data_IF_610398486714
#
_entry.id   IF_610398486714
#
_cell.length_a   1.000
_cell.length_b   1.000
_cell.length_c   1.000
_cell.angle_alpha   90.00
_cell.angle_beta   90.00
_cell.angle_gamma   90.00
#
_symmetry.space_group_name_H-M   'P 1'
#
loop_
_entity.id
_entity.type
_entity.pdbx_description
1 polymer ?
#
# COMPACT_ATOMS: atom_id res chain seq x y z
N UNK A 1 -0.99 -12.06 -5.63
CA UNK A 1 -1.67 -12.23 -6.68
C UNK A 1 -1.06 -10.44 -7.12
N UNK A 2 -0.87 -10.89 -8.35
CA UNK A 2 -0.47 -9.55 -8.87
C UNK A 2 -1.47 -8.16 -8.93
N UNK A 3 -1.95 -7.29 -8.68
CA UNK A 3 -2.80 -6.70 -9.25
C UNK A 3 -3.06 -6.21 -10.90
N UNK A 4 -4.25 -6.64 -11.24
CA UNK A 4 -4.55 -6.32 -12.48
C UNK A 4 -4.25 -5.27 -13.12
N UNK A 5 -4.58 -4.91 -14.62
CA UNK A 5 -4.35 -3.52 -14.93
C UNK A 5 -5.82 -3.10 -14.60
N UNK A 6 -6.77 -3.92 -14.88
CA UNK A 6 -8.13 -3.56 -14.60
C UNK A 6 -8.52 -3.21 -12.98
N UNK A 7 -7.68 -3.50 -12.19
CA UNK A 7 -7.50 -2.93 -10.93
C UNK A 7 -7.16 -1.71 -10.44
N UNK A 8 -6.10 -1.56 -11.22
CA UNK A 8 -5.16 -0.54 -11.12
C UNK A 8 -6.14 1.03 -11.96
N UNK A 9 -6.72 0.71 -13.05
CA UNK A 9 -7.51 1.68 -13.53
C UNK A 9 -8.20 2.06 -12.47
N UNK A 10 -8.92 1.26 -11.71
CA UNK A 10 -10.37 1.48 -10.95
C UNK A 10 -9.68 2.20 -9.25
N UNK A 11 -8.41 1.89 -9.41
CA UNK A 11 -7.60 2.52 -7.95
C UNK A 11 -7.19 3.66 -8.45
N UNK A 12 -7.15 4.18 -9.45
CA UNK A 12 -6.58 5.28 -9.93
C UNK A 12 -7.67 6.37 -10.17
N UNK A 13 -8.74 5.90 -9.76
CA UNK A 13 -10.25 6.74 -10.13
C UNK A 13 -10.73 7.37 -8.66
N UNK A 14 -10.02 6.37 -7.22
CA UNK A 14 -10.62 6.42 -6.56
C UNK A 14 -8.97 7.16 -5.66
N UNK A 15 -7.87 7.55 -6.27
CA UNK A 15 -6.56 7.60 -5.88
C UNK A 15 -6.72 9.73 -5.79
N UNK A 16 -7.68 10.48 -5.86
CA UNK A 16 -8.06 11.52 -5.42
C UNK A 16 -8.83 11.93 -4.21
N UNK A 17 -8.85 10.46 -3.62
CA UNK A 17 -10.27 10.24 -2.49
C UNK A 17 -9.70 9.78 -1.69
N UNK A 18 -8.98 8.97 -1.72
CA UNK A 18 -8.07 8.04 -0.90
C UNK A 18 -6.48 7.20 -1.11
N UNK A 19 -6.37 7.28 0.11
CA UNK A 19 -4.88 6.81 0.06
C UNK A 19 -4.20 5.30 0.11
N UNK A 20 -3.83 5.45 -1.29
CA UNK A 20 -3.28 4.01 -1.85
C UNK A 20 -2.44 3.35 -1.09
N UNK A 21 -2.62 2.51 -0.68
CA UNK A 21 -1.14 2.15 0.24
C UNK A 21 -0.65 0.28 0.02
N UNK A 22 0.44 0.32 -1.12
CA UNK A 22 1.00 -0.94 -1.26
C UNK A 22 1.96 -1.26 -0.88
N UNK A 23 2.38 -2.59 -1.25
CA UNK A 23 3.94 -3.37 -0.85
C UNK A 23 4.43 -4.02 -2.27
N UNK A 24 5.55 -4.27 -1.93
CA UNK A 24 6.03 -4.77 -3.03
C UNK A 24 5.19 -5.38 -4.01
N UNK A 25 4.53 -6.73 -2.73
CA UNK A 25 4.02 -8.22 -3.91
C UNK A 25 2.84 -7.87 -4.12
N UNK A 26 2.09 -6.63 -4.72
CA UNK A 26 1.23 -5.91 -5.35
C UNK A 26 1.32 -5.57 -6.64
N UNK A 27 2.90 -4.93 -6.94
CA UNK A 27 3.71 -4.34 -7.88
C UNK A 27 3.08 -2.76 -8.71
N UNK A 28 2.36 -2.40 -7.45
CA UNK A 28 1.80 -0.90 -7.95
C UNK A 28 2.72 0.22 -7.80
N UNK A 29 3.33 0.95 -8.76
CA UNK A 29 4.55 1.62 -9.11
C UNK A 29 4.10 2.93 -8.45
N UNK A 30 3.34 3.49 -7.32
CA UNK A 30 3.74 4.91 -6.68
C UNK A 30 4.47 5.08 -5.30
N UNK A 31 4.36 6.00 -4.59
CA UNK A 31 4.63 6.30 -3.43
C UNK A 31 5.70 5.44 -2.55
N UNK A 32 6.24 4.86 -2.16
CA UNK A 32 7.10 3.72 -1.09
C UNK A 32 7.18 4.38 0.09
N UNK A 33 7.95 3.71 1.16
CA UNK A 33 8.26 4.00 2.00
C UNK A 33 6.75 4.46 3.37
N UNK A 34 6.00 3.62 3.69
CA UNK A 34 4.80 3.69 4.51
C UNK A 34 5.39 2.91 6.01
N UNK A 35 6.16 2.79 6.03
CA UNK A 35 7.14 1.82 7.04
C UNK A 35 7.66 2.87 7.72
N UNK A 36 8.42 4.14 6.91
CA UNK A 36 9.74 5.19 6.98
C UNK A 36 8.48 6.09 7.74
N UNK A 37 7.21 6.47 7.02
CA UNK A 37 6.12 7.25 7.57
C UNK A 37 5.97 6.86 9.26
N UNK A 38 5.25 5.83 8.84
CA UNK A 38 4.78 4.87 10.21
C UNK A 38 5.68 4.77 11.28
N UNK A 39 7.17 5.04 11.21
CA UNK A 39 8.08 5.36 12.31
C UNK A 39 8.22 6.55 12.54
N UNK A 40 8.12 7.22 11.84
CA UNK A 40 8.01 9.08 12.01
C UNK A 40 6.91 9.15 12.78
N UNK A 41 6.02 8.77 12.58
CA UNK A 41 4.13 9.43 13.03
C UNK A 41 4.46 8.54 14.26
N UNK A 42 4.77 7.59 14.89
CA UNK A 42 4.65 6.95 15.75
C UNK A 42 4.46 7.21 17.44
N UNK A 43 2.79 6.96 17.78
CA UNK A 43 3.13 7.51 18.88
C UNK A 43 2.34 9.14 19.29
N UNK A 44 2.46 9.76 17.81
CA UNK A 44 2.58 11.47 17.95
C UNK A 44 1.16 11.64 17.44
N UNK A 45 0.16 10.98 16.45
CA UNK A 45 -0.97 11.56 15.78
C UNK A 45 -1.98 11.27 15.44
N UNK A 46 -2.98 11.09 15.92
CA UNK A 46 -4.20 11.12 15.59
C UNK A 46 -4.77 11.25 14.04
N UNK A 47 -4.29 12.29 14.18
CA UNK A 47 -4.83 13.01 12.22
C UNK A 47 -4.32 11.99 11.03
N UNK A 48 -3.23 10.93 11.15
CA UNK A 48 -3.16 9.68 10.48
C UNK A 48 -3.76 8.77 10.39
N UNK A 49 -4.35 8.51 11.54
CA UNK A 49 -5.47 7.24 11.54
C UNK A 49 -6.41 7.18 10.62
N UNK A 50 -6.87 6.28 9.52
CA UNK A 50 -7.65 6.62 8.81
C UNK A 50 -9.27 6.24 9.91
N UNK A 51 -10.33 7.01 9.42
CA UNK A 51 -11.34 6.47 9.53
C UNK A 51 -11.74 5.25 8.87
N UNK A 52 -12.07 5.26 7.59
CA UNK A 52 -11.96 3.99 6.95
C UNK A 52 -10.65 3.50 6.71
N UNK A 53 -10.87 1.79 5.95
CA UNK A 53 -10.37 1.26 5.35
C UNK A 53 -10.59 -0.07 4.23
N UNK A 54 -10.49 0.14 3.43
CA UNK A 54 -11.04 -0.67 2.29
C UNK A 54 -9.43 -1.88 2.37
N UNK A 55 -9.69 -3.38 2.68
CA UNK A 55 -8.66 -4.09 2.22
C UNK A 55 -8.86 -4.69 0.88
N UNK A 56 -7.62 -4.87 0.49
CA UNK A 56 -7.87 -5.57 -1.32
C UNK A 56 -6.75 -6.86 -1.13
N UNK A 57 -7.12 -7.78 -1.28
CA UNK A 57 -6.04 -9.01 -1.76
C UNK A 57 -5.37 -9.85 -0.28
N UNK A 58 -3.83 -10.01 -0.36
CA UNK A 58 -3.50 -10.79 0.17
C UNK A 58 -3.39 -10.46 1.71
N UNK A 59 -2.16 -10.67 2.25
CA UNK A 59 -2.08 -10.32 3.50
C UNK A 59 -0.62 -8.78 3.74
N UNK A 60 -0.97 -8.66 3.92
CA UNK A 60 0.21 -7.43 4.39
C UNK A 60 1.60 -7.58 5.52
N UNK A 61 2.60 -7.66 4.77
CA UNK A 61 3.65 -7.90 5.28
C UNK A 61 4.37 -6.75 6.50
N UNK A 62 3.92 -5.85 6.43
CA UNK A 62 4.82 -4.91 7.71
C UNK A 62 3.76 -5.30 8.79
N UNK A 63 4.56 -5.61 9.90
CA UNK A 63 3.90 -5.56 11.13
C UNK A 63 3.42 -4.25 11.54
N UNK A 64 4.58 -3.09 11.23
CA UNK A 64 3.46 -1.56 11.82
C UNK A 64 2.94 -1.15 11.33
N UNK A 65 2.52 -1.68 9.29
CA UNK A 65 0.79 -1.41 9.12
C UNK A 65 -0.28 -2.15 9.36
N UNK A 66 0.45 -3.06 10.07
CA UNK A 66 -1.06 -4.03 10.54
C UNK A 66 -1.44 -3.38 12.15
N UNK A 67 -0.67 -2.82 12.82
CA UNK A 67 -0.98 -2.49 13.89
C UNK A 67 -0.81 -1.08 14.06
N UNK A 68 -1.13 0.17 12.93
CA UNK A 68 -1.38 0.79 12.12
C UNK A 68 -2.68 0.93 12.27
N UNK A 69 -3.06 0.14 10.96
CA UNK A 69 -4.94 0.02 10.65
C UNK A 69 -5.50 -0.54 11.72
N UNK A 70 -5.18 -1.11 13.06
CA UNK A 70 -5.80 -1.55 13.48
C UNK A 70 -6.67 -0.71 14.64
N UNK A 71 -6.21 0.41 14.26
CA UNK A 71 -7.10 1.55 14.85
C UNK A 71 -8.12 2.55 14.38
N UNK A 72 -8.08 1.86 12.93
CA UNK A 72 -8.97 2.33 12.18
C UNK A 72 -10.16 1.57 12.70
N UNK A 73 -11.70 2.93 12.78
CA UNK A 73 -12.97 2.87 13.23
C UNK A 73 -13.25 1.44 12.06
N UNK A 74 -13.49 1.88 10.75
CA UNK A 74 -13.84 0.76 10.33
C UNK A 74 -13.20 0.15 9.39
N UNK A 75 -13.16 -1.51 9.22
CA UNK A 75 -12.76 -2.20 8.34
C UNK A 75 -13.00 -2.94 7.20
N UNK A 76 -13.49 -2.47 6.12
CA UNK A 76 -14.04 -3.43 5.24
C UNK A 76 -13.06 -4.56 4.50
N UNK A 77 -12.99 -5.62 3.96
CA UNK A 77 -12.74 -6.34 2.81
C UNK A 77 -12.71 -7.10 2.04
N UNK A 78 -12.86 -6.85 0.87
CA UNK A 78 -13.32 -7.62 -0.58
C UNK A 78 -12.68 -8.83 -0.31
N UNK A 79 -13.43 -9.92 -0.44
CA UNK A 79 -13.05 -11.33 -0.40
C UNK A 79 -14.07 -11.91 -1.42
N UNK A 80 -13.07 -12.91 -2.56
CA UNK A 80 -13.52 -13.65 -3.65
C UNK A 80 -14.40 -14.95 -3.58
N UNK A 81 -14.10 -15.27 -2.30
CA UNK A 81 -14.43 -16.41 -1.73
C UNK A 81 -14.99 -16.54 -0.53
N UNK A 82 -15.58 -15.37 0.09
CA UNK A 82 -16.06 -14.53 1.76
C UNK A 82 -15.47 -15.26 2.79
N UNK A 83 -13.92 -15.55 2.51
CA UNK A 83 -13.10 -15.88 3.92
C UNK A 83 -13.08 -14.82 4.62
N UNK A 84 -13.43 -14.74 5.94
CA UNK A 84 -13.07 -13.61 6.58
C UNK A 84 -11.08 -13.85 7.22
N UNK A 85 -10.64 -13.01 6.68
CA UNK A 85 -9.38 -12.91 7.03
C UNK A 85 -8.94 -11.86 8.01
N UNK A 86 -9.28 -11.87 9.04
CA UNK A 86 -8.87 -10.74 10.07
C UNK A 86 -7.37 -10.26 10.09
N UNK A 87 -7.20 -9.48 9.30
CA UNK A 87 -5.15 -9.17 9.24
C UNK A 87 -4.96 -8.53 10.64
N UNK A 88 -6.14 -7.50 10.38
CA UNK A 88 -6.30 -6.35 11.75
C UNK A 88 -6.47 -6.45 12.97
N UNK A 89 -7.05 -7.50 13.11
CA UNK A 89 -7.92 -7.65 14.31
C UNK A 89 -8.80 -6.62 14.31
N UNK A 90 -9.74 -6.26 13.46
CA UNK A 90 -10.60 -5.21 13.83
C UNK A 90 -11.58 -5.06 12.24
N UNK A 91 -12.13 -5.89 11.35
CA UNK A 91 -12.76 -6.11 10.51
C UNK A 91 -14.12 -5.79 10.84
N UNK A 92 -14.94 -4.96 10.09
CA UNK A 92 -16.28 -4.66 10.56
C UNK A 92 -17.08 -5.58 9.66
N UNK A 93 -16.48 -5.90 8.15
CA UNK A 93 -17.31 -6.04 6.94
C UNK A 93 -16.55 -6.97 5.87
N UNK A 94 -17.26 -7.85 5.68
CA UNK A 94 -16.46 -8.27 4.34
C UNK A 94 -17.67 -8.30 3.18
N UNK A 95 -17.50 -7.65 1.92
CA UNK A 95 -17.40 -7.62 1.34
C UNK A 95 -17.04 -9.26 -0.06
N UNK A 96 -18.38 -10.00 -0.29
CA UNK A 96 -18.35 -11.08 -0.78
C UNK A 96 -18.43 -10.73 -2.47
N UNK A 97 -17.38 -11.07 -3.37
CA UNK A 97 -17.43 -10.58 -4.61
C UNK A 97 -16.02 -10.47 -5.32
N UNK A 98 -15.96 -10.66 -6.44
CA UNK A 98 -14.93 -10.40 -7.26
C UNK A 98 -14.22 -9.17 -7.01
N UNK A 99 -12.89 -8.72 -6.84
CA UNK A 99 -12.39 -7.82 -6.51
C UNK A 99 -12.28 -6.24 -7.75
N UNK A 100 -11.83 -6.85 -8.98
CA UNK A 100 -12.16 -5.95 -10.42
C UNK A 100 -13.36 -5.02 -10.04
N UNK A 101 -14.66 -6.19 -9.88
CA UNK A 101 -16.26 -6.09 -10.13
C UNK A 101 -16.60 -4.87 -8.78
N UNK A 102 -16.10 -5.43 -7.70
CA UNK A 102 -16.75 -4.87 -6.44
C UNK A 102 -15.71 -2.80 -6.93
N UNK A 103 -14.46 -3.38 -6.87
CA UNK A 103 -13.51 -1.71 -7.39
C UNK A 103 -14.61 -0.75 -8.25
N UNK A 104 -15.13 -1.57 -9.20
CA UNK A 104 -15.41 -0.83 -10.65
C UNK A 104 -17.02 -0.26 -9.68
N UNK A 105 -17.49 -1.00 -8.96
CA UNK A 105 -19.06 -0.28 -8.76
C UNK A 105 -18.82 0.76 -7.72
N UNK A 106 -17.66 0.44 -7.07
CA UNK A 106 -17.52 1.69 -5.88
C UNK A 106 -16.65 2.90 -6.60
N UNK A 107 -15.77 2.32 -7.50
CA UNK A 107 -15.29 3.59 -8.53
C UNK A 107 -16.45 4.56 -9.36
N UNK A 108 -17.52 3.57 -10.01
CA UNK A 108 -18.39 4.13 -10.78
C UNK A 108 -19.38 4.99 -10.02
N UNK A 109 -20.20 3.92 -8.88
CA UNK A 109 -20.74 4.64 -8.29
C UNK A 109 -20.15 6.11 -7.61
N UNK A 110 -19.09 6.28 -7.09
CA UNK A 110 -18.55 7.23 -6.33
C UNK A 110 -18.57 8.75 -7.78
N UNK A 111 -17.51 8.39 -9.15
CA UNK A 111 -17.92 9.58 -9.80
C UNK A 111 -19.36 9.43 -10.30
N UNK A 112 -20.23 8.90 -10.63
CA UNK A 112 -21.76 9.48 -10.88
C UNK A 112 -22.37 10.38 -9.80
N UNK A 113 -22.06 10.09 -8.70
CA UNK A 113 -22.13 11.17 -7.63
C UNK A 113 -21.82 12.37 -7.70
N UNK A 114 -20.98 12.68 -8.31
CA UNK A 114 -20.24 13.94 -8.64
C UNK A 114 -20.27 14.68 -7.36
N UNK A 115 -20.33 13.92 -6.50
CA UNK A 115 -19.43 14.66 -4.80
C UNK A 115 -18.49 15.46 -5.20
N UNK A 116 -18.38 16.93 -4.78
CA UNK A 116 -17.08 17.24 -4.12
C UNK A 116 -16.28 16.76 -3.08
N UNK A 117 -15.09 16.99 -3.23
CA UNK A 117 -14.68 16.33 -2.08
C UNK A 117 -14.52 16.64 -0.73
N UNK A 118 -15.06 16.43 0.30
CA UNK A 118 -14.80 17.30 1.29
C UNK A 118 -13.41 17.71 1.65
N UNK A 119 -13.36 19.08 2.10
CA UNK A 119 -11.92 19.85 2.79
C UNK A 119 -11.17 19.21 3.61
N UNK A 120 -12.05 17.91 4.44
CA UNK A 120 -11.08 17.08 5.57
C UNK A 120 -10.71 16.27 4.83
N UNK A 121 -11.27 14.98 3.41
CA UNK A 121 -10.63 14.45 3.10
C UNK A 121 -9.56 15.24 2.09
N UNK A 122 -9.63 16.04 1.54
CA UNK A 122 -8.29 16.69 1.20
C UNK A 122 -7.49 16.98 2.00
N UNK A 123 -7.22 17.53 2.89
CA UNK A 123 -6.37 17.98 4.06
C UNK A 123 -5.94 16.70 4.34
N UNK A 124 -6.56 15.39 4.76
CA UNK A 124 -5.82 13.99 5.22
C UNK A 124 -5.27 13.51 3.87
N UNK A 125 -5.40 13.44 2.60
CA UNK A 125 -4.66 12.99 1.61
C UNK A 125 -3.20 14.08 1.17
N UNK A 126 -3.82 15.33 1.50
CA UNK A 126 -2.27 16.06 1.78
C UNK A 126 -1.29 15.90 2.62
N UNK A 127 -1.79 15.70 3.61
CA UNK A 127 -1.20 15.04 5.13
C UNK A 127 -0.23 13.85 4.60
N UNK A 128 -0.95 12.88 4.39
CA UNK A 128 -0.51 11.72 3.67
C UNK A 128 0.46 11.61 2.56
N UNK A 129 0.14 12.22 1.85
CA UNK A 129 0.87 12.56 -0.01
C UNK A 129 2.44 12.80 0.71
N UNK A 130 2.29 14.29 1.36
CA UNK A 130 3.58 15.01 1.47
C UNK A 130 4.55 13.96 2.20
N UNK A 131 3.74 13.18 3.31
CA UNK A 131 4.73 12.44 4.60
C UNK A 131 5.42 11.19 3.50
N UNK A 132 4.29 10.27 2.61
CA UNK A 132 4.87 9.40 1.48
C UNK A 132 5.75 9.95 0.64
N UNK A 133 5.74 11.73 -0.05
CA UNK A 133 6.86 12.28 -0.53
C UNK A 133 7.79 12.58 -0.34
N UNK A 134 8.16 12.36 1.23
CA UNK A 134 9.20 12.65 1.70
C UNK A 134 10.10 11.80 2.21
N UNK A 135 9.04 10.37 2.48
CA UNK A 135 9.46 9.06 3.07
C UNK A 135 10.35 8.37 1.14
N UNK A 136 9.85 8.47 0.13
CA UNK A 136 10.15 7.64 -0.94
C UNK A 136 11.41 8.83 -1.27
N UNK A 137 11.42 10.35 -1.40
CA UNK A 137 12.69 11.08 -1.32
C UNK A 137 13.85 10.54 -0.36
N UNK A 138 13.97 10.16 0.43
CA UNK A 138 14.84 9.65 1.77
C UNK A 138 15.04 8.12 0.97
N UNK A 139 14.28 7.45 0.47
CA UNK A 139 14.85 6.12 0.41
C UNK A 139 15.47 5.96 -0.96
N UNK A 140 15.56 7.29 -1.59
CA UNK A 140 16.03 6.88 -3.17
C UNK A 140 17.52 7.75 -3.21
N UNK A 141 17.41 8.82 -1.84
CA UNK A 141 18.90 9.57 -1.51
C UNK A 141 19.52 8.46 -0.22
N UNK A 142 18.67 7.26 0.15
CA UNK A 142 19.56 6.84 1.21
C UNK A 142 21.02 6.20 0.29
N UNK A 143 21.88 6.21 1.27
CA UNK A 143 23.19 5.48 1.13
C UNK A 143 23.28 4.39 2.41
N UNK A 144 23.17 3.36 2.30
CA UNK A 144 23.23 2.14 3.42
C UNK A 144 24.33 2.16 3.81
N UNK A 145 25.21 1.91 5.41
CA UNK A 145 26.17 1.63 5.16
C UNK A 145 26.15 -0.17 4.86
N UNK A 146 27.90 -0.90 4.92
CA UNK A 146 27.25 -2.41 4.64
C UNK A 146 26.57 -2.66 5.66
N UNK A 147 25.58 -3.30 4.90
CA UNK A 147 24.40 -4.38 5.57
C UNK A 147 23.52 -4.91 4.60
N UNK A 148 22.84 -5.69 5.13
CA UNK A 148 21.42 -5.93 4.55
C UNK A 148 20.52 -5.12 3.65
N UNK A 149 20.66 -3.94 4.22
CA UNK A 149 19.70 -2.83 3.23
C UNK A 149 20.95 -2.78 2.46
N UNK A 150 22.38 -2.25 2.64
CA UNK A 150 23.04 -2.25 1.15
C UNK A 150 22.53 -2.83 -0.10
N UNK A 151 22.75 -4.31 0.51
CA UNK A 151 22.41 -5.81 -0.48
C UNK A 151 21.39 -5.68 -1.36
N UNK A 152 20.35 -5.16 -0.78
CA UNK A 152 19.17 -5.44 -1.37
C UNK A 152 18.96 -3.92 -2.46
N UNK A 153 19.45 -2.97 -1.79
CA UNK A 153 19.41 -1.34 -2.72
C UNK A 153 20.05 -2.25 -3.50
N UNK A 154 21.43 -2.42 -3.49
CA UNK A 154 22.05 -2.60 -4.85
C UNK A 154 21.96 -3.38 -5.38
N UNK A 155 21.02 -4.70 -5.02
CA UNK A 155 20.48 -5.42 -6.38
C UNK A 155 19.34 -4.94 -7.26
N UNK A 156 18.59 -4.19 -6.41
CA UNK A 156 17.46 -3.17 -6.88
C UNK A 156 17.78 -2.59 -7.67
N UNK A 157 18.72 -1.53 -7.87
CA UNK A 157 19.31 -0.93 -8.53
C UNK A 157 20.14 -1.18 -10.26
N UNK A 158 20.78 -2.51 -9.54
CA UNK A 158 21.01 -3.07 -10.81
C UNK A 158 19.90 -4.18 -11.81
N UNK A 159 19.07 -4.48 -10.94
CA UNK A 159 17.72 -5.15 -11.19
C UNK A 159 16.97 -4.03 -12.22
N UNK A 160 16.63 -3.12 -11.95
CA UNK A 160 15.75 -1.67 -12.56
C UNK A 160 16.53 -1.14 -13.97
N UNK A 161 18.25 -0.91 -13.94
CA UNK A 161 18.85 -1.10 -15.14
C UNK A 161 19.28 -2.02 -15.83
N UNK A 162 18.40 -3.14 -15.91
CA UNK A 162 18.57 -4.77 -16.85
C UNK A 162 17.62 -4.10 -17.51
N UNK A 163 18.44 -4.89 -19.14
CA UNK A 163 16.90 -5.51 -20.16
C UNK A 163 16.77 -6.44 -20.08
N UNK A 164 16.81 -7.24 -18.76
CA UNK A 164 15.56 -8.25 -18.21
C UNK A 164 15.24 -8.21 -17.25
N UNK A 165 13.96 -8.87 -17.68
CA UNK A 165 13.04 -8.56 -16.57
C UNK A 165 12.76 -9.72 -15.45
N UNK A 166 13.71 -10.30 -14.80
CA UNK A 166 13.68 -11.50 -14.18
C UNK A 166 12.57 -11.39 -12.69
N UNK A 167 11.54 -12.83 -13.04
CA UNK A 167 11.34 -12.96 -12.04
C UNK A 167 12.00 -12.93 -10.32
N UNK A 168 11.78 -12.35 -9.51
CA UNK A 168 12.75 -12.01 -8.31
C UNK A 168 11.60 -12.52 -7.39
N UNK A 169 12.10 -13.48 -6.35
CA UNK A 169 11.25 -13.94 -4.96
C UNK A 169 12.05 -13.84 -3.83
N UNK A 170 11.66 -13.21 -3.05
CA UNK A 170 12.67 -13.10 -1.64
C UNK A 170 11.84 -14.41 -0.98
N UNK A 171 12.57 -13.87 0.20
CA UNK A 171 12.47 -15.15 1.15
C UNK A 171 11.56 -14.09 2.30
N UNK A 172 11.16 -14.48 2.81
CA UNK A 172 9.85 -14.13 4.15
C UNK A 172 10.52 -13.63 5.19
N UNK A 173 10.30 -12.74 6.10
CA UNK A 173 10.98 -12.24 7.01
C UNK A 173 11.79 -11.07 6.61
N UNK A 174 13.04 -10.53 6.84
CA UNK A 174 13.64 -9.62 6.71
C UNK A 174 13.62 -9.25 5.63
N UNK A 175 14.36 -10.10 4.17
CA UNK A 175 14.17 -9.52 2.64
C UNK A 175 13.27 -9.03 2.44
N UNK A 176 11.86 -10.14 2.43
CA UNK A 176 10.73 -9.11 1.70
C UNK A 176 10.27 -7.60 2.39
N UNK A 177 11.03 -7.34 3.63
CA UNK A 177 10.69 -6.03 4.46
C UNK A 177 11.46 -4.91 3.89
N UNK A 178 12.59 -5.36 3.34
CA UNK A 178 13.96 -4.62 2.59
C UNK A 178 13.04 -4.49 0.97
N UNK A 179 12.58 -5.43 0.11
CA UNK A 179 12.46 -5.29 -0.92
C UNK A 179 10.78 -4.20 -0.57
N UNK A 180 9.84 -4.08 0.54
CA UNK A 180 9.34 -3.16 0.56
C UNK A 180 9.72 -1.26 0.13
N UNK A 181 10.76 -1.69 0.56
CA UNK A 181 11.57 -0.57 1.08
C UNK A 181 12.30 0.16 -0.65
N UNK A 182 12.64 -0.81 -1.24
CA UNK A 182 13.66 -0.24 -2.40
C UNK A 182 13.25 -0.76 -3.76
N UNK A 183 12.29 -2.10 -3.79
CA UNK A 183 12.15 -2.16 -4.74
C UNK A 183 10.91 -2.01 -5.78
N UNK A 184 10.69 -1.50 -6.74
CA UNK A 184 10.27 -0.81 -7.81
C UNK A 184 9.46 -1.18 -8.70
N UNK A 185 8.87 -2.68 -8.57
CA UNK A 185 8.17 -3.37 -9.34
C UNK A 185 7.89 -4.84 -8.56
N UNK A 186 7.43 -5.52 -9.17
CA UNK A 186 6.48 -6.71 -8.48
C UNK A 186 7.21 -8.01 -8.15
N UNK A 187 6.67 -8.49 -6.86
CA UNK A 187 8.11 -9.54 -6.61
C UNK A 187 7.68 -10.59 -5.56
N UNK A 188 7.87 -11.58 -5.11
CA UNK A 188 7.57 -12.55 -5.04
C UNK A 188 7.89 -12.82 -3.32
N UNK A 189 6.81 -13.70 -2.90
CA UNK A 189 7.05 -14.29 -1.64
C UNK A 189 6.94 -15.79 -1.05
#
# INVERSE_FOLDING_TARGET
EQTSIDTLDYLELLADRAIIIHEALNGYDELFGIDLVLNAIEGVDKKYVPDFVLHIGGEVVSKRLKSFLQRAETVWRISPNGEIADTYKNITNVIYGDTVDTLKMIAVGYKMRNLKTPFSIQTYYDLWYDALEKADQHIINYEPAYSQAAAVKAFEEQYYYSDYAPHIHYANSTSIRLANLFARHYVWC
#
